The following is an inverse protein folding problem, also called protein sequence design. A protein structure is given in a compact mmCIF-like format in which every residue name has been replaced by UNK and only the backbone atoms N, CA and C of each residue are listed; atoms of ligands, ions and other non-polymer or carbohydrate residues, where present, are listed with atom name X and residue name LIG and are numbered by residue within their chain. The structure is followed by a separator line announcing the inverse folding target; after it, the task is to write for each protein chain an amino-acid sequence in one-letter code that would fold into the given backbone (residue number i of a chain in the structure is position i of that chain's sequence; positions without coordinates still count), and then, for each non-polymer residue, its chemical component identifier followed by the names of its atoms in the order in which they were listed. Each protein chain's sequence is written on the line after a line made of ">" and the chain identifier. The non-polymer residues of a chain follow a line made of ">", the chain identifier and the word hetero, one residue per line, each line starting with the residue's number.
data_IF_839535122031
#
_entry.id   IF_839535122031
#
_cell.length_a   1.000
_cell.length_b   1.000
_cell.length_c   1.000
_cell.angle_alpha   90.00
_cell.angle_beta   90.00
_cell.angle_gamma   90.00
#
_symmetry.space_group_name_H-M   'P 1'
#
loop_
_entity.id
_entity.type
_entity.pdbx_description
1 polymer ?
#
# COMPACT_ATOMS: atom_id res chain seq x y z
N UNK A 1 61.44 -42.88 0.78
CA UNK A 1 60.70 -44.20 1.78
C UNK A 1 60.49 -43.30 3.35
N UNK A 2 59.24 -43.50 3.61
CA UNK A 2 58.68 -43.66 5.03
C UNK A 2 58.58 -42.65 5.94
N UNK A 3 58.12 -41.70 6.73
CA UNK A 3 56.45 -42.06 7.16
C UNK A 3 56.07 -40.71 7.38
N UNK A 4 54.65 -40.83 7.42
CA UNK A 4 53.61 -41.07 7.84
C UNK A 4 53.47 -40.44 9.11
N UNK A 5 52.80 -39.50 9.55
CA UNK A 5 52.43 -39.12 11.08
C UNK A 5 50.60 -38.69 10.24
N UNK A 6 50.05 -38.45 10.66
CA UNK A 6 49.15 -38.61 11.84
C UNK A 6 47.73 -37.92 11.92
N UNK A 7 46.74 -38.23 12.07
CA UNK A 7 45.34 -37.37 12.34
C UNK A 7 45.23 -36.32 13.31
N UNK A 8 44.29 -35.32 13.35
CA UNK A 8 44.13 -34.57 14.40
C UNK A 8 42.72 -33.99 13.87
N UNK A 9 41.65 -35.04 14.13
CA UNK A 9 40.29 -34.28 14.38
C UNK A 9 40.06 -33.51 14.73
N UNK A 10 39.43 -32.08 14.77
CA UNK A 10 38.94 -31.01 15.30
C UNK A 10 37.68 -30.65 14.65
N UNK A 11 36.38 -31.22 14.97
CA UNK A 11 35.08 -30.66 14.74
C UNK A 11 35.00 -29.13 15.61
N UNK A 12 34.99 -28.16 14.23
CA UNK A 12 34.37 -27.05 14.40
C UNK A 12 32.83 -26.77 13.91
N UNK A 13 31.83 -26.68 15.17
CA UNK A 13 30.47 -26.40 15.09
C UNK A 13 30.40 -24.89 13.72
N UNK A 14 29.48 -24.91 12.57
CA UNK A 14 28.48 -24.26 12.92
C UNK A 14 27.48 -23.31 14.06
N UNK A 15 27.14 -22.52 12.97
CA UNK A 15 26.20 -21.30 13.45
C UNK A 15 26.57 -19.75 13.15
N UNK A 16 26.26 -19.55 12.35
CA UNK A 16 26.40 -18.13 12.20
C UNK A 16 25.05 -16.98 11.92
N UNK A 17 24.03 -17.68 12.45
CA UNK A 17 22.38 -17.91 11.97
C UNK A 17 21.86 -16.62 12.27
N UNK A 18 21.48 -15.52 11.68
CA UNK A 18 20.78 -14.84 11.93
C UNK A 18 19.95 -14.18 13.17
N UNK A 19 20.96 -12.45 12.94
CA UNK A 19 20.39 -11.42 14.11
C UNK A 19 20.31 -10.05 12.91
N UNK A 20 19.79 -9.93 12.16
CA UNK A 20 19.39 -9.26 11.67
C UNK A 20 17.80 -8.54 10.87
N UNK A 21 16.80 -9.67 11.60
CA UNK A 21 15.54 -9.44 11.16
C UNK A 21 14.55 -8.68 12.29
N UNK A 22 15.58 -8.68 13.78
CA UNK A 22 14.61 -8.15 14.85
C UNK A 22 13.83 -7.18 14.89
N UNK A 23 14.37 -5.98 14.37
CA UNK A 23 13.86 -4.74 14.09
C UNK A 23 12.76 -4.07 13.93
N UNK A 24 12.21 -5.04 12.63
CA UNK A 24 10.71 -4.81 12.30
C UNK A 24 9.33 -4.92 12.63
N UNK A 25 9.42 -5.60 13.84
CA UNK A 25 8.08 -6.70 14.50
C UNK A 25 7.99 -5.83 15.81
N UNK A 26 9.06 -4.69 16.21
CA UNK A 26 8.28 -4.09 17.70
C UNK A 26 7.42 -2.49 17.67
N UNK A 27 6.91 -2.14 16.45
CA UNK A 27 5.99 -1.12 16.44
C UNK A 27 4.66 -1.94 16.13
N UNK A 28 4.71 -3.33 16.60
CA UNK A 28 3.31 -3.58 17.00
C UNK A 28 2.70 -3.62 18.28
N UNK A 29 1.52 -3.03 18.40
CA UNK A 29 0.44 -3.08 19.10
C UNK A 29 0.94 -1.80 19.89
N UNK A 30 1.66 -0.59 19.22
CA UNK A 30 1.19 0.71 20.01
C UNK A 30 0.23 1.19 20.10
N UNK A 31 -0.96 0.87 21.49
CA UNK A 31 -1.77 1.68 21.09
C UNK A 31 -2.47 2.76 20.65
N UNK A 32 -3.87 2.72 19.84
CA UNK A 32 -3.64 4.07 18.98
C UNK A 32 -3.67 5.46 19.83
N UNK A 33 -3.26 6.57 19.70
CA UNK A 33 -2.79 7.75 20.23
C UNK A 33 -4.22 8.37 20.61
N UNK A 34 -4.54 9.10 21.91
CA UNK A 34 -6.28 9.07 22.49
C UNK A 34 -6.47 10.22 21.49
N UNK A 35 -5.42 11.57 20.53
CA UNK A 35 -5.90 12.26 19.86
C UNK A 35 -6.41 11.80 18.21
N UNK A 36 -5.43 11.01 17.77
CA UNK A 36 -5.63 10.16 16.52
C UNK A 36 -6.96 9.42 16.59
N UNK A 37 -7.40 8.60 17.39
CA UNK A 37 -8.31 8.20 17.49
C UNK A 37 -9.58 9.05 17.84
N UNK A 38 -9.43 10.11 18.18
CA UNK A 38 -10.75 11.39 18.47
C UNK A 38 -11.16 11.68 16.83
N UNK A 39 -10.08 12.30 16.28
CA UNK A 39 -9.71 12.50 14.78
C UNK A 39 -10.63 11.68 14.23
N UNK A 40 -10.31 10.26 14.36
CA UNK A 40 -10.53 9.02 13.18
C UNK A 40 -12.14 8.95 13.94
N UNK A 41 -12.38 8.87 15.03
CA UNK A 41 -14.00 8.51 15.77
C UNK A 41 -14.89 9.73 14.53
N UNK A 42 -14.43 10.80 14.61
CA UNK A 42 -15.05 12.25 14.36
C UNK A 42 -15.73 11.91 12.82
N UNK A 43 -14.59 11.47 12.23
CA UNK A 43 -14.72 10.94 10.60
C UNK A 43 -14.00 12.52 9.72
N UNK A 44 -13.60 13.46 10.33
CA UNK A 44 -12.53 14.70 10.17
C UNK A 44 -11.46 14.37 9.36
N UNK A 45 -11.29 14.12 7.86
CA UNK A 45 -9.58 14.11 7.56
C UNK A 45 -8.79 14.57 7.45
N UNK A 46 -8.95 16.09 7.51
CA UNK A 46 -8.08 17.25 8.38
C UNK A 46 -8.03 17.30 9.31
N UNK A 47 -8.79 16.86 10.35
CA UNK A 47 -8.46 16.79 11.61
C UNK A 47 -7.79 15.42 12.09
N UNK A 48 -7.76 14.12 11.43
CA UNK A 48 -6.63 13.09 10.59
C UNK A 48 -5.41 13.74 10.58
N UNK A 49 -5.68 14.26 9.68
CA UNK A 49 -4.19 14.46 9.30
C UNK A 49 -3.11 15.71 9.85
N UNK A 50 -3.88 16.46 11.05
CA UNK A 50 -3.18 17.25 11.69
C UNK A 50 -2.78 17.02 12.86
N UNK A 51 -3.80 15.57 13.47
CA UNK A 51 -3.09 14.86 14.47
C UNK A 51 -1.81 13.83 14.12
N UNK A 52 -2.18 13.37 12.74
CA UNK A 52 -0.84 12.49 12.45
C UNK A 52 0.30 13.53 12.00
N UNK A 53 0.13 14.66 11.72
CA UNK A 53 1.40 15.60 11.19
C UNK A 53 1.96 15.80 13.02
N UNK A 54 1.22 16.47 13.85
CA UNK A 54 1.48 17.06 14.95
C UNK A 54 2.32 15.74 15.65
N UNK A 55 1.86 14.66 15.75
CA UNK A 55 1.97 13.30 16.88
C UNK A 55 3.32 12.91 15.85
N UNK A 56 3.73 12.78 14.61
CA UNK A 56 4.84 12.53 14.16
C UNK A 56 5.57 13.75 14.23
N UNK A 57 5.79 14.97 14.62
CA UNK A 57 6.48 16.11 14.51
C UNK A 57 7.54 16.31 13.41
N UNK A 58 7.02 16.45 12.28
CA UNK A 58 7.04 16.05 10.80
C UNK A 58 8.44 15.15 10.58
N UNK A 59 8.63 14.13 10.83
CA UNK A 59 9.43 12.97 10.80
C UNK A 59 8.40 11.93 9.98
N UNK A 60 8.84 11.56 8.75
CA UNK A 60 8.43 10.93 7.73
C UNK A 60 8.02 9.58 8.02
N UNK A 61 8.81 8.76 8.65
CA UNK A 61 8.90 7.59 9.19
C UNK A 61 7.63 7.22 10.47
N UNK A 62 7.81 8.25 11.10
CA UNK A 62 6.49 8.06 12.02
C UNK A 62 5.43 8.22 11.43
N UNK A 63 5.11 9.19 10.29
CA UNK A 63 4.09 10.14 9.59
C UNK A 63 3.93 8.26 8.84
N UNK A 64 4.48 7.75 8.14
CA UNK A 64 4.00 6.16 7.73
C UNK A 64 3.71 5.61 8.77
N UNK A 65 4.33 4.87 10.01
CA UNK A 65 3.56 4.49 11.11
C UNK A 65 2.25 4.93 11.57
N UNK A 66 2.03 6.06 11.46
CA UNK A 66 0.85 6.04 12.30
C UNK A 66 -0.09 6.59 11.07
N UNK A 67 0.09 6.63 9.53
CA UNK A 67 -0.92 6.41 8.64
C UNK A 67 -1.36 4.78 8.63
N UNK A 68 -0.21 4.11 8.29
CA UNK A 68 -0.70 2.28 8.52
C UNK A 68 -1.66 1.84 10.23
N UNK A 69 -1.48 2.74 11.21
CA UNK A 69 -2.39 2.48 12.09
C UNK A 69 -3.85 2.96 12.61
N UNK A 70 -3.75 4.69 11.62
CA UNK A 70 -5.23 4.83 11.48
C UNK A 70 -5.76 4.05 10.12
N UNK A 71 -4.89 3.73 9.32
CA UNK A 71 -5.71 2.56 7.87
C UNK A 71 -6.40 1.39 8.71
N UNK A 72 -5.45 0.81 9.31
CA UNK A 72 -5.85 -0.33 10.29
C UNK A 72 -7.35 -0.29 11.41
N UNK A 73 -7.74 0.97 11.80
CA UNK A 73 -8.35 1.49 12.77
C UNK A 73 -9.85 1.50 11.75
N UNK A 74 -9.25 2.37 10.61
CA UNK A 74 -10.18 2.44 9.66
C UNK A 74 -11.30 1.47 9.23
N UNK A 75 -10.21 0.36 8.74
CA UNK A 75 -10.84 -1.31 8.67
C UNK A 75 -12.36 -1.53 9.61
N UNK A 76 -11.54 -1.15 10.89
CA UNK A 76 -12.78 -1.67 11.90
C UNK A 76 -13.55 -0.73 11.94
N UNK A 77 -13.34 0.17 11.02
CA UNK A 77 -14.83 1.21 11.63
C UNK A 77 -15.48 0.97 10.45
N UNK A 78 -15.63 0.12 9.21
CA UNK A 78 -16.20 0.26 7.89
C UNK A 78 -17.59 -0.71 8.06
N UNK A 79 -17.93 -1.49 9.51
CA UNK A 79 -18.84 -1.90 9.95
C UNK A 79 -19.87 -1.14 10.62
N UNK A 80 -19.42 0.10 11.19
CA UNK A 80 -20.28 0.98 12.29
C UNK A 80 -19.93 2.09 11.76
N UNK A 81 -19.10 3.08 10.95
CA UNK A 81 -18.77 3.74 10.31
C UNK A 81 -18.43 4.10 9.01
N UNK A 82 -19.12 3.69 8.15
CA UNK A 82 -18.02 3.62 6.65
C UNK A 82 -17.93 4.99 5.92
N UNK A 83 -18.17 6.27 6.68
CA UNK A 83 -17.55 7.45 6.37
C UNK A 83 -16.50 7.79 7.02
N UNK A 84 -15.87 7.69 8.20
CA UNK A 84 -15.15 7.76 9.26
C UNK A 84 -14.13 6.73 8.61
N UNK A 85 -14.56 5.53 8.32
CA UNK A 85 -13.79 4.64 7.67
C UNK A 85 -13.27 5.62 6.41
N UNK A 86 -13.80 6.03 5.82
CA UNK A 86 -13.30 6.56 4.34
C UNK A 86 -12.29 7.52 4.13
N UNK A 87 -13.13 8.42 5.26
CA UNK A 87 -12.26 9.93 5.38
C UNK A 87 -10.67 9.47 6.30
N UNK A 88 -10.50 8.97 7.22
CA UNK A 88 -9.41 7.64 7.54
C UNK A 88 -8.39 7.51 6.37
N UNK A 89 -9.15 6.82 5.68
CA UNK A 89 -8.23 5.91 4.79
C UNK A 89 -7.52 7.08 4.04
N UNK A 90 -8.29 8.58 3.69
CA UNK A 90 -8.18 9.39 2.63
C UNK A 90 -6.97 9.95 2.82
N UNK A 91 -7.48 10.47 4.56
CA UNK A 91 -6.07 11.15 5.17
C UNK A 91 -5.03 10.58 4.98
N UNK A 92 -4.58 9.21 5.60
CA UNK A 92 -3.68 8.36 5.24
C UNK A 92 -3.23 8.40 3.91
N UNK A 93 -3.76 8.28 2.93
CA UNK A 93 -3.34 7.77 1.58
C UNK A 93 -2.49 9.24 1.44
N UNK A 94 -3.02 10.38 1.83
CA UNK A 94 -2.58 11.43 1.46
C UNK A 94 -1.20 11.40 1.73
N UNK A 95 -1.20 11.58 2.96
CA UNK A 95 0.06 11.43 4.06
C UNK A 95 1.16 11.22 3.59
N UNK A 96 1.26 9.63 3.30
CA UNK A 96 1.82 8.49 2.82
C UNK A 96 2.62 9.18 1.04
N UNK A 97 1.64 9.50 0.44
CA UNK A 97 1.92 10.10 -0.75
C UNK A 97 2.60 11.11 -1.10
N UNK A 98 3.46 11.85 0.03
CA UNK A 98 3.96 12.86 0.37
C UNK A 98 5.74 12.51 0.14
N UNK A 99 6.47 13.36 -1.04
CA UNK A 99 7.43 12.70 -1.56
C UNK A 99 8.83 12.38 -0.25
N UNK A 100 8.68 13.38 0.70
CA UNK A 100 9.59 12.48 1.82
C UNK A 100 9.37 11.35 2.68
N UNK A 101 7.54 10.95 2.46
CA UNK A 101 7.48 9.83 3.18
C UNK A 101 7.58 8.56 2.26
N UNK A 102 7.39 8.51 0.71
CA UNK A 102 7.89 7.81 -0.28
C UNK A 102 9.50 7.32 -0.07
N UNK A 103 9.77 8.41 0.08
CA UNK A 103 11.56 8.53 -0.33
C UNK A 103 11.94 7.17 0.80
N UNK A 104 11.42 7.36 2.22
CA UNK A 104 11.99 6.80 3.18
C UNK A 104 11.29 5.64 3.77
N UNK A 105 9.89 5.67 3.40
CA UNK A 105 9.20 4.36 3.81
C UNK A 105 8.40 3.89 2.84
N UNK A 106 8.70 3.28 1.74
CA UNK A 106 8.13 2.71 0.12
C UNK A 106 7.05 1.52 0.69
N UNK A 107 7.61 1.08 1.28
CA UNK A 107 6.81 -0.35 1.94
C UNK A 107 5.90 -0.04 3.14
N UNK A 108 5.65 1.00 3.66
CA UNK A 108 4.68 1.57 4.82
C UNK A 108 3.61 2.42 4.10
N UNK A 109 4.03 2.85 2.77
CA UNK A 109 3.37 3.90 1.92
C UNK A 109 2.58 2.86 1.02
N UNK A 110 2.73 1.50 0.39
CA UNK A 110 2.20 0.57 -1.00
C UNK A 110 1.38 0.17 0.59
N UNK A 111 1.54 -0.28 1.98
CA UNK A 111 0.95 -0.64 2.69
C UNK A 111 -0.83 -0.13 2.92
N UNK A 112 -0.47 0.80 3.44
CA UNK A 112 -1.16 2.01 3.01
C UNK A 112 -2.56 2.39 2.42
N UNK A 113 -2.04 2.06 0.85
CA UNK A 113 -2.42 2.30 -0.65
C UNK A 113 -3.27 0.54 -0.30
N UNK A 114 -2.69 -0.17 0.22
CA UNK A 114 -3.34 -1.40 -0.04
C UNK A 114 -4.87 -1.36 0.46
N UNK A 115 -4.24 -1.12 2.30
CA UNK A 115 -5.34 -0.79 2.67
C UNK A 115 -6.87 0.02 2.54
N UNK A 116 -6.27 1.62 2.12
CA UNK A 116 -7.27 1.96 1.46
C UNK A 116 -8.26 1.46 0.44
N UNK A 117 -7.80 0.61 -0.19
CA UNK A 117 -8.31 0.17 -1.30
C UNK A 117 -9.19 -1.27 -0.74
N UNK A 118 -8.28 -1.56 -0.29
CA UNK A 118 -9.61 -2.59 0.51
C UNK A 118 -10.73 -1.57 1.07
N UNK A 119 -10.91 -1.04 2.07
CA UNK A 119 -11.69 0.13 2.33
C UNK A 119 -12.77 0.43 1.11
N UNK A 120 -12.15 1.17 0.00
CA UNK A 120 -12.94 1.50 -0.73
C UNK A 120 -13.20 0.69 -1.57
N UNK A 121 -13.14 -1.02 -1.44
CA UNK A 121 -13.62 -2.12 -2.48
C UNK A 121 -15.27 -2.07 -1.60
N UNK A 122 -15.15 -1.52 -0.21
CA UNK A 122 -16.21 -1.86 0.69
C UNK A 122 -17.63 -1.34 0.07
N UNK A 123 -18.91 -2.10 -0.43
CA UNK A 123 -20.01 -1.53 -0.92
C UNK A 123 -20.63 -0.05 -0.36
N UNK A 124 -20.68 -0.23 1.13
CA UNK A 124 -21.00 0.61 2.11
C UNK A 124 -20.31 1.85 2.27
N UNK A 125 -18.92 1.88 1.85
CA UNK A 125 -18.02 2.72 1.70
C UNK A 125 -18.50 3.25 0.41
N UNK A 126 -18.71 2.70 -0.37
CA UNK A 126 -18.64 3.49 -2.00
C UNK A 126 -20.82 4.45 -1.99
N UNK A 127 -21.22 3.62 -1.41
CA UNK A 127 -22.49 4.44 -1.04
C UNK A 127 -22.52 5.51 -0.35
N UNK A 128 -21.75 5.46 0.79
CA UNK A 128 -21.41 6.76 1.97
C UNK A 128 -20.70 7.72 1.13
N UNK A 129 -19.57 7.01 1.14
CA UNK A 129 -18.69 8.80 0.64
C UNK A 129 -17.65 8.59 -1.17
N UNK A 130 -18.79 8.32 -2.07
CA UNK A 130 -18.18 7.89 -3.29
C UNK A 130 -16.99 8.98 -4.22
N UNK A 131 -17.09 10.18 -3.15
CA UNK A 131 -16.39 11.17 -3.79
C UNK A 131 -15.27 10.96 -3.02
N UNK A 132 -15.11 10.47 -2.09
CA UNK A 132 -14.16 10.08 -1.08
C UNK A 132 -13.27 8.82 -1.70
N UNK A 133 -13.82 7.99 -2.13
CA UNK A 133 -13.38 6.28 -2.66
C UNK A 133 -12.60 7.14 -3.82
N UNK A 134 -13.48 7.74 -5.08
CA UNK A 134 -12.77 8.49 -6.08
C UNK A 134 -11.22 9.10 -6.04
N UNK A 135 -11.38 10.10 -4.87
CA UNK A 135 -10.03 10.68 -4.43
C UNK A 135 -9.20 9.43 -4.24
N UNK A 136 -9.38 8.37 -3.08
CA UNK A 136 -8.22 7.57 -2.75
C UNK A 136 -7.79 6.59 -3.89
N UNK A 137 -8.67 6.57 -5.03
CA UNK A 137 -8.32 5.39 -5.94
C UNK A 137 -7.48 6.30 -6.92
N UNK A 138 -7.56 7.49 -7.32
CA UNK A 138 -6.73 8.66 -7.59
C UNK A 138 -5.21 8.37 -6.70
N UNK A 139 -5.52 8.79 -5.76
CA UNK A 139 -4.04 8.93 -4.62
C UNK A 139 -3.46 7.92 -4.72
N UNK A 140 -3.68 6.14 -4.54
CA UNK A 140 -3.54 4.94 -4.62
C UNK A 140 -2.99 4.65 -5.90
N UNK A 141 -3.27 5.04 -7.07
CA UNK A 141 -2.60 4.58 -8.12
C UNK A 141 -1.57 5.74 -8.76
N UNK A 142 -1.49 7.45 -8.15
CA UNK A 142 -0.67 8.04 -8.02
C UNK A 142 0.52 7.07 -7.59
N UNK A 143 0.25 6.77 -6.11
CA UNK A 143 1.62 6.24 -5.19
C UNK A 143 1.81 4.54 -6.03
N UNK A 144 0.94 3.90 -6.30
CA UNK A 144 1.62 2.72 -6.88
C UNK A 144 2.22 2.63 -8.02
N UNK A 145 2.04 4.13 -8.95
CA UNK A 145 2.84 4.37 -10.32
C UNK A 145 4.39 4.64 -9.75
N UNK A 146 4.38 5.22 -8.17
CA UNK A 146 5.67 5.86 -7.95
C UNK A 146 6.70 4.78 -8.30
N UNK A 147 7.60 5.16 -8.88
CA UNK A 147 8.78 3.87 -9.03
C UNK A 147 9.55 3.07 -7.97
N UNK A 148 9.66 3.96 -6.32
CA UNK A 148 10.14 3.66 -5.29
C UNK A 148 9.20 2.42 -4.78
N UNK A 149 7.36 2.98 -4.81
CA UNK A 149 6.68 1.96 -4.50
C UNK A 149 6.57 0.90 -5.22
N UNK A 150 6.43 0.88 -6.48
CA UNK A 150 6.30 -0.04 -7.13
C UNK A 150 7.82 -1.07 -7.57
N UNK A 151 8.44 -0.73 -7.32
CA UNK A 151 10.27 -1.40 -6.64
C UNK A 151 10.10 -2.04 -5.42
N UNK A 152 9.53 -1.77 -4.57
CA UNK A 152 8.89 -2.38 -3.19
C UNK A 152 7.99 -3.18 -3.33
N UNK A 153 6.88 -3.50 -3.45
CA UNK A 153 6.41 -4.82 -4.43
C UNK A 153 4.94 -4.91 -5.39
N UNK A 154 6.24 -5.01 -6.94
CA UNK A 154 5.93 -5.09 -8.07
C UNK A 154 3.98 -4.90 -7.88
N UNK A 155 4.09 -6.81 -7.48
CA UNK A 155 2.50 -7.56 -7.72
C UNK A 155 1.53 -6.38 -6.63
N UNK A 156 1.82 -6.07 -5.41
CA UNK A 156 0.68 -5.12 -5.33
C UNK A 156 0.60 -4.00 -5.45
N UNK A 157 1.93 -3.26 -6.17
CA UNK A 157 1.28 -2.27 -7.20
C UNK A 157 0.09 -2.51 -7.99
N UNK A 158 0.57 -3.59 -8.52
CA UNK A 158 -0.37 -3.85 -10.12
C UNK A 158 -1.85 -3.79 -9.56
N UNK A 159 -1.87 -5.02 -8.37
CA UNK A 159 -2.64 -5.00 -7.78
C UNK A 159 -3.89 -3.79 -7.36
N UNK A 160 -3.14 -2.80 -6.58
CA UNK A 160 -3.74 -1.90 -5.90
C UNK A 160 -4.11 -0.79 -7.64
N UNK A 161 -3.20 -0.66 -8.59
CA UNK A 161 -4.03 -0.33 -9.56
C UNK A 161 -4.76 -0.41 -10.26
N UNK A 162 -5.07 -2.20 -10.64
CA UNK A 162 -6.52 -2.90 -10.83
C UNK A 162 -7.40 -2.37 -10.05
N UNK A 163 -7.64 -2.65 -9.17
CA UNK A 163 -8.74 -2.42 -7.95
C UNK A 163 -9.02 -0.76 -8.09
N UNK A 164 -8.24 0.07 -8.41
CA UNK A 164 -8.69 1.28 -8.38
C UNK A 164 -9.16 1.62 -9.82
N UNK A 165 -8.75 1.38 -11.18
CA UNK A 165 -9.26 1.62 -11.86
C UNK A 165 -10.65 1.04 -12.17
N UNK A 166 -10.97 -0.11 -11.67
CA UNK A 166 -12.18 -0.56 -11.17
C UNK A 166 -13.09 0.03 -10.40
N UNK A 167 -12.50 0.50 -9.55
CA UNK A 167 -13.55 1.57 -8.43
C UNK A 167 -13.65 2.58 -9.20
N UNK A 168 -12.61 3.21 -10.18
CA UNK A 168 -13.19 4.60 -10.64
C UNK A 168 -13.78 4.12 -11.71
N UNK A 169 -14.12 2.95 -12.16
CA UNK A 169 -14.66 3.00 -13.48
C UNK A 169 -16.38 2.38 -13.27
N UNK A 170 -16.47 2.12 -11.81
CA UNK A 170 -17.96 1.77 -11.44
C UNK A 170 -19.06 2.60 -11.76
N UNK A 171 -20.05 2.68 -11.62
CA UNK A 171 -21.29 3.65 -11.87
C UNK A 171 -21.18 4.58 -10.53
N UNK A 172 -21.37 4.12 -9.67
CA UNK A 172 -21.63 4.88 -7.88
C UNK A 172 -20.72 5.98 -8.21
N UNK A 173 -19.59 5.84 -8.33
CA UNK A 173 -17.82 6.73 -8.46
C UNK A 173 -17.84 7.42 -9.24
N UNK A 174 -18.37 7.07 -10.88
CA UNK A 174 -18.44 7.72 -11.65
C UNK A 174 -19.44 8.44 -12.29
N UNK A 175 -20.29 8.97 -11.24
CA UNK A 175 -21.50 9.72 -11.36
C UNK A 175 -21.13 10.22 -10.09
N UNK A 176 -20.41 10.15 -9.23
CA UNK A 176 -19.95 11.16 -7.80
C UNK A 176 -18.36 11.90 -8.17
N UNK A 177 -17.51 11.70 -9.24
CA UNK A 177 -16.51 12.28 -9.29
C UNK A 177 -15.76 11.75 -10.85
N UNK A 178 -16.91 12.21 -12.31
CA UNK A 178 -16.24 12.22 -13.54
C UNK A 178 -15.11 12.33 -13.70
N UNK A 179 -14.30 13.00 -12.89
CA UNK A 179 -13.26 13.35 -13.56
C UNK A 179 -11.80 11.97 -12.97
N UNK A 180 -12.42 11.48 -12.14
CA UNK A 180 -11.57 10.19 -11.26
C UNK A 180 -11.27 9.10 -12.30
N UNK A 181 -12.14 8.52 -13.08
CA UNK A 181 -11.48 7.60 -14.06
C UNK A 181 -10.42 8.07 -15.18
N UNK A 182 -11.02 9.43 -15.64
CA UNK A 182 -9.81 10.06 -16.85
C UNK A 182 -7.98 10.40 -16.16
N UNK A 183 -8.35 10.55 -14.48
CA UNK A 183 -6.94 11.10 -14.17
C UNK A 183 -6.63 9.36 -13.88
N UNK A 184 -7.22 8.61 -13.16
CA UNK A 184 -6.35 7.21 -13.31
C UNK A 184 -6.23 6.66 -14.21
N UNK A 185 -6.46 7.06 -15.12
CA UNK A 185 -6.40 6.02 -16.49
C UNK A 185 -4.93 7.12 -16.99
N UNK A 186 -5.18 8.58 -17.27
CA UNK A 186 -4.00 9.47 -17.58
C UNK A 186 -2.62 8.73 -16.80
N UNK A 187 -2.77 8.62 -15.27
CA UNK A 187 -1.88 8.06 -14.41
C UNK A 187 -1.25 6.64 -15.05
N UNK A 188 -2.61 5.64 -14.98
CA UNK A 188 -1.54 4.08 -15.78
C UNK A 188 -0.52 4.73 -16.83
N UNK A 189 -1.34 5.62 -17.65
CA UNK A 189 -0.55 5.43 -19.40
C UNK A 189 0.60 6.26 -19.14
N UNK A 190 0.96 6.63 -18.41
CA UNK A 190 2.03 7.54 -18.31
C UNK A 190 3.00 6.01 -17.44
N UNK A 191 2.26 5.53 -16.32
CA UNK A 191 2.97 4.44 -15.60
C UNK A 191 3.41 3.44 -16.77
N UNK A 192 2.86 3.18 -17.91
CA UNK A 192 2.98 1.87 -18.74
C UNK A 192 4.47 2.57 -19.50
N UNK A 193 3.97 3.93 -19.78
CA UNK A 193 5.33 4.10 -20.54
C UNK A 193 6.43 4.88 -19.85
N UNK A 194 7.00 4.50 -18.50
CA UNK A 194 7.85 5.22 -17.62
C UNK A 194 8.95 3.68 -17.44
N UNK A 195 10.10 4.02 -18.18
CA UNK A 195 11.09 3.50 -18.10
C UNK A 195 11.76 2.54 -17.10
N UNK A 196 11.60 3.91 -15.95
CA UNK A 196 12.03 3.35 -14.84
C UNK A 196 10.98 1.82 -13.88
N UNK A 197 9.61 1.93 -14.49
CA UNK A 197 8.84 0.58 -14.05
C UNK A 197 9.00 -0.66 -15.32
N UNK A 198 9.21 0.11 -16.21
CA UNK A 198 9.54 -1.09 -17.27
C UNK A 198 10.96 -1.81 -16.71
N UNK A 199 12.37 -1.27 -16.49
CA UNK A 199 13.36 -1.90 -16.01
C UNK A 199 13.17 -2.76 -14.23
N UNK A 200 12.33 -2.08 -13.59
CA UNK A 200 11.51 -3.31 -12.28
C UNK A 200 10.93 -4.63 -13.17
N UNK A 201 10.07 -4.08 -14.02
CA UNK A 201 9.22 -5.48 -14.92
C UNK A 201 9.24 -5.43 -16.09
N UNK A 202 10.07 -5.91 -17.21
CA UNK A 202 10.34 -5.70 -18.46
C UNK A 202 8.71 -5.96 -19.21
N UNK A 203 7.50 -6.35 -18.55
CA UNK A 203 6.26 -6.80 -18.98
C UNK A 203 5.24 -5.98 -18.16
N UNK A 204 5.50 -4.77 -17.63
CA UNK A 204 4.55 -3.76 -16.88
C UNK A 204 4.27 -2.93 -17.55
N UNK A 205 4.26 -2.35 -18.71
CA UNK A 205 3.48 -2.02 -20.06
C UNK A 205 2.58 -1.96 -20.37
N UNK A 206 3.01 -3.92 -20.58
CA UNK A 206 1.71 -4.68 -21.22
C UNK A 206 1.00 -5.24 -20.21
N UNK A 207 1.37 -4.59 -18.86
CA UNK A 207 0.14 -5.57 -17.85
C UNK A 207 -0.74 -4.46 -17.18
N UNK A 208 0.13 -2.90 -16.92
CA UNK A 208 -0.82 -1.55 -17.06
C UNK A 208 -1.60 -1.53 -18.08
N UNK A 209 -1.36 -1.70 -19.35
CA UNK A 209 -2.22 -1.63 -20.44
C UNK A 209 -3.31 -2.17 -20.36
N UNK A 210 -3.13 -3.73 -20.38
CA UNK A 210 -3.99 -4.59 -19.51
C UNK A 210 -5.29 -4.54 -19.17
N UNK A 211 -4.72 -3.53 -18.09
CA UNK A 211 -5.67 -3.41 -16.51
C UNK A 211 -6.52 -2.21 -17.65
N UNK A 212 -6.13 -0.74 -18.30
CA UNK A 212 -6.73 0.22 -18.93
C UNK A 212 -7.80 -0.76 -19.54
N UNK A 213 -7.46 -2.16 -20.47
CA UNK A 213 -7.85 -2.52 -21.55
C UNK A 213 -9.44 -3.44 -20.31
N UNK A 214 -9.52 -3.64 -19.54
CA UNK A 214 -9.90 -4.98 -18.86
C UNK A 214 -9.67 -6.09 -19.18
N UNK A 215 -8.26 -6.22 -19.75
CA UNK A 215 -7.88 -7.82 -20.52
C UNK A 215 -7.97 -8.47 -18.69
N UNK A 216 -7.89 -9.20 -18.88
CA UNK A 216 -7.34 -10.73 -17.54
C UNK A 216 -5.77 -10.42 -17.48
N UNK A 217 -5.14 -10.32 -16.01
CA UNK A 217 -3.89 -10.15 -16.08
C UNK A 217 -3.08 -11.38 -16.37
N UNK A 218 -2.15 -11.02 -17.24
CA UNK A 218 -1.50 -12.52 -17.40
C UNK A 218 -1.39 -13.66 -16.45
N UNK A 219 -1.62 -15.16 -16.58
CA UNK A 219 -1.58 -16.02 -15.65
C UNK A 219 -0.30 -16.40 -14.78
N UNK A 220 1.02 -15.82 -15.16
CA UNK A 220 2.35 -15.40 -14.47
C UNK A 220 1.69 -14.38 -13.36
N UNK A 221 1.24 -13.33 -13.33
CA UNK A 221 0.87 -12.60 -12.02
C UNK A 221 -0.34 -13.41 -11.18
N UNK A 222 -1.39 -13.61 -12.24
CA UNK A 222 -2.99 -14.65 -11.39
C UNK A 222 -1.94 -15.95 -10.18
N UNK A 223 -1.14 -16.35 -10.66
CA UNK A 223 -0.05 -17.43 -9.80
C UNK A 223 0.22 -17.18 -8.56
N UNK A 224 1.33 -16.37 -9.01
CA UNK A 224 1.95 -15.28 -7.55
C UNK A 224 0.87 -14.74 -6.76
N UNK A 225 -0.76 -14.66 -6.87
CA UNK A 225 -1.84 -13.91 -5.88
C UNK A 225 -2.43 -15.53 -5.59
N UNK A 226 -2.25 -16.81 -6.30
CA UNK A 226 -3.18 -17.95 -5.34
C UNK A 226 -2.04 -18.27 -4.57
N UNK A 227 -0.91 -18.06 -4.55
CA UNK A 227 0.08 -18.92 -3.51
C UNK A 227 0.24 -18.38 -2.31
N UNK A 228 -0.06 -17.02 -2.79
CA UNK A 228 -0.05 -16.49 -1.25
C UNK A 228 -1.64 -16.49 0.01
N UNK A 229 -2.60 -16.76 -1.15
CA UNK A 229 -3.80 -17.13 -0.38
C UNK A 229 -4.04 -18.50 0.25
N UNK A 230 -3.04 -19.37 0.06
CA UNK A 230 -3.11 -20.79 0.79
C UNK A 230 -1.78 -20.84 1.74
N UNK A 231 -1.09 -20.14 2.02
CA UNK A 231 -0.16 -19.69 2.82
C UNK A 231 -0.40 -19.36 4.33
N UNK A 232 -1.41 -19.64 4.31
CA UNK A 232 -1.78 -18.56 5.91
C UNK A 232 -2.68 -19.68 6.53
#
# INVERSE_FOLDING_TARGET
>A
MHKLIAFLFCAGMVFLTAQQSAHAQQFGQAALPPALRAAILSGNSNAIQQAITTLAAGNPQRIAALSQQAGTEAERLVAVNPQAAAAAAAAATTLVSQPAVVAVAPQAALSVAVTANRISINPQVQMVAPAVVANIAVGVTNLATSPQVFQASPTAALQVMSDAYNLASSPTIAAAAPQALQQVTASLTQAAANPQIAAIMGNSGQVITGIISKQPLPSSLQENVVQRGTAS
#
